data_IF_722254782269
#
_entry.id   IF_722254782269
#
_cell.length_a   1.000
_cell.length_b   1.000
_cell.length_c   1.000
_cell.angle_alpha   90.00
_cell.angle_beta   90.00
_cell.angle_gamma   90.00
#
_symmetry.space_group_name_H-M   'P 1'
#
loop_
_entity.id
_entity.type
_entity.pdbx_description
1 polymer ?
#
# COMPACT_ATOMS: atom_id res chain seq x y z
N UNK A 1 23.89 17.49 -21.48
CA UNK A 1 22.74 16.77 -21.66
C UNK A 1 22.31 15.38 -21.17
N UNK A 2 21.34 14.82 -20.47
CA UNK A 2 20.85 13.49 -19.90
C UNK A 2 21.20 12.62 -21.21
N UNK A 3 21.82 11.53 -20.86
CA UNK A 3 21.72 10.43 -21.99
C UNK A 3 20.52 10.13 -21.56
N UNK A 4 19.54 9.76 -20.80
CA UNK A 4 18.22 9.32 -20.63
C UNK A 4 17.70 10.47 -21.22
N UNK A 5 17.45 11.95 -21.18
CA UNK A 5 16.90 12.82 -22.32
C UNK A 5 16.64 12.68 -23.63
N UNK A 6 17.92 12.37 -23.93
CA UNK A 6 18.34 12.39 -25.77
C UNK A 6 17.25 10.94 -26.12
N UNK A 7 17.50 9.75 -25.09
CA UNK A 7 17.01 8.75 -25.67
C UNK A 7 15.29 8.80 -25.29
N UNK A 8 14.86 9.36 -24.53
CA UNK A 8 13.47 9.98 -24.13
C UNK A 8 13.09 10.58 -25.49
N UNK A 9 13.96 11.53 -26.15
CA UNK A 9 13.17 12.47 -27.16
C UNK A 9 13.45 11.32 -28.75
N UNK A 10 14.01 10.50 -28.57
CA UNK A 10 14.54 10.10 -29.64
C UNK A 10 13.60 8.75 -29.77
N UNK A 11 13.14 8.20 -28.70
CA UNK A 11 12.06 6.95 -28.23
C UNK A 11 10.84 7.54 -28.97
N UNK A 12 10.37 8.86 -28.44
CA UNK A 12 9.10 9.51 -28.55
C UNK A 12 9.15 9.63 -29.89
N UNK A 13 10.45 9.77 -30.86
CA UNK A 13 10.15 10.60 -32.26
C UNK A 13 10.32 8.90 -32.97
N UNK A 14 10.49 7.68 -32.38
CA UNK A 14 10.32 6.33 -33.14
C UNK A 14 11.31 5.92 -34.08
N UNK A 15 11.83 7.07 -33.98
CA UNK A 15 13.71 6.79 -35.45
C UNK A 15 14.71 5.94 -35.32
N UNK A 16 14.76 4.72 -33.93
CA UNK A 16 15.96 3.89 -33.68
C UNK A 16 15.26 2.40 -34.29
N UNK A 17 16.48 1.87 -34.67
CA UNK A 17 15.91 1.11 -35.22
C UNK A 17 16.44 -0.16 -34.57
N UNK A 18 15.62 -0.92 -33.37
CA UNK A 18 15.96 -1.60 -32.11
C UNK A 18 16.34 -3.23 -32.59
N UNK A 19 17.94 -3.21 -32.75
CA UNK A 19 18.58 -4.16 -32.95
C UNK A 19 19.24 -4.74 -31.67
N UNK A 20 19.45 -6.05 -31.63
CA UNK A 20 20.15 -6.71 -30.28
C UNK A 20 20.73 -5.65 -29.58
N UNK A 21 22.15 -5.43 -30.07
CA UNK A 21 23.06 -4.99 -29.34
C UNK A 21 22.69 -3.53 -28.70
N UNK A 22 21.73 -2.66 -29.21
CA UNK A 22 21.05 -1.64 -28.69
C UNK A 22 20.44 -1.60 -27.70
N UNK A 23 19.48 -3.00 -27.57
CA UNK A 23 18.70 -3.62 -26.31
C UNK A 23 19.82 -3.68 -25.51
N UNK A 24 21.16 -5.18 -25.70
CA UNK A 24 21.83 -5.17 -24.32
C UNK A 24 22.86 -4.13 -23.66
N UNK A 25 23.42 -3.41 -24.96
CA UNK A 25 23.88 -1.80 -24.28
C UNK A 25 23.24 -1.12 -23.28
N UNK A 26 21.72 -0.83 -24.20
CA UNK A 26 20.90 0.03 -23.13
C UNK A 26 20.90 -0.69 -21.70
N UNK A 27 20.33 -2.01 -21.49
CA UNK A 27 20.52 -2.68 -20.19
C UNK A 27 21.70 -2.94 -19.52
N UNK A 28 22.97 -2.20 -20.26
CA UNK A 28 24.45 -2.25 -19.71
C UNK A 28 24.05 -3.84 -19.59
N UNK A 29 24.31 -5.09 -20.13
CA UNK A 29 24.59 -6.77 -20.04
C UNK A 29 25.53 -6.64 -21.08
N UNK A 30 26.39 -7.28 -20.74
CA UNK A 30 27.82 -7.90 -22.01
C UNK A 30 27.24 -8.62 -23.05
N UNK A 31 27.26 -7.97 -24.08
CA UNK A 31 26.98 -9.38 -25.34
C UNK A 31 27.70 -10.37 -25.69
N UNK A 32 27.35 -11.13 -26.12
CA UNK A 32 28.34 -12.30 -26.92
C UNK A 32 29.70 -11.82 -27.11
N UNK A 33 29.32 -10.31 -28.06
CA UNK A 33 30.49 -10.16 -28.92
C UNK A 33 31.42 -8.92 -28.15
N UNK A 34 30.95 -8.76 -26.73
CA UNK A 34 31.46 -7.95 -26.17
C UNK A 34 32.66 -8.32 -25.51
N UNK A 35 33.43 -9.17 -26.44
CA UNK A 35 34.81 -10.49 -25.60
C UNK A 35 35.51 -9.72 -26.36
N UNK A 36 37.00 -9.24 -25.75
CA UNK A 36 38.27 -8.52 -26.54
C UNK A 36 38.25 -9.19 -28.00
N UNK A 37 37.94 -10.39 -27.95
CA UNK A 37 38.49 -11.21 -29.30
C UNK A 37 37.89 -11.18 -30.30
N UNK A 38 36.63 -10.29 -30.26
CA UNK A 38 36.36 -9.33 -31.27
C UNK A 38 36.52 -7.92 -32.17
N UNK A 39 37.51 -7.16 -31.18
CA UNK A 39 37.92 -6.27 -31.28
C UNK A 39 38.91 -6.04 -32.50
N UNK A 40 39.03 -6.68 -33.38
CA UNK A 40 39.71 -6.98 -34.78
C UNK A 40 38.95 -6.66 -35.83
N UNK A 41 37.79 -6.97 -36.03
CA UNK A 41 36.86 -6.98 -36.48
C UNK A 41 36.19 -5.43 -36.43
N UNK A 42 36.41 -4.38 -36.47
CA UNK A 42 36.48 -2.72 -36.40
C UNK A 42 35.14 -2.76 -37.38
N UNK A 43 34.18 -1.82 -35.83
CA UNK A 43 32.96 -0.90 -36.14
C UNK A 43 31.85 -1.79 -37.33
N UNK A 44 31.90 -3.10 -37.30
CA UNK A 44 30.66 -4.05 -38.19
C UNK A 44 29.49 -3.88 -37.37
N UNK A 45 28.72 -2.38 -37.73
CA UNK A 45 27.55 -2.76 -36.94
C UNK A 45 26.16 -3.98 -37.59
N UNK A 46 27.20 -5.08 -36.96
CA UNK A 46 25.94 -6.56 -37.47
C UNK A 46 24.35 -6.28 -36.49
N UNK A 47 23.47 -5.81 -37.30
CA UNK A 47 22.14 -5.49 -36.75
C UNK A 47 21.67 -6.86 -36.68
N UNK A 48 21.92 -7.72 -35.28
CA UNK A 48 21.25 -8.78 -35.24
C UNK A 48 19.79 -8.82 -34.84
N UNK A 49 18.82 -9.67 -35.70
CA UNK A 49 17.41 -9.26 -35.10
C UNK A 49 17.32 -9.90 -33.78
N UNK A 50 16.25 -9.13 -33.03
CA UNK A 50 16.05 -9.40 -31.25
C UNK A 50 15.64 -11.28 -31.27
N UNK A 51 16.97 -11.97 -30.96
CA UNK A 51 16.67 -13.48 -30.53
C UNK A 51 16.83 -14.02 -29.82
N UNK A 52 15.72 -15.08 -29.40
CA UNK A 52 15.61 -15.95 -28.20
C UNK A 52 16.38 -16.08 -27.26
N UNK A 53 17.70 -16.13 -27.86
CA UNK A 53 19.07 -15.55 -27.29
C UNK A 53 19.34 -14.13 -26.24
N UNK A 54 19.07 -13.37 -27.24
CA UNK A 54 18.91 -12.00 -26.40
C UNK A 54 17.78 -11.67 -25.31
N UNK A 55 16.76 -12.41 -25.42
CA UNK A 55 15.72 -12.50 -24.31
C UNK A 55 16.43 -13.68 -22.75
N UNK A 56 17.21 -14.43 -23.30
CA UNK A 56 17.70 -15.59 -22.46
C UNK A 56 18.40 -14.59 -21.65
N UNK A 57 19.49 -13.65 -22.23
CA UNK A 57 20.40 -13.04 -21.31
C UNK A 57 19.85 -11.88 -20.56
N UNK A 58 18.96 -11.25 -21.37
CA UNK A 58 18.08 -10.11 -20.44
C UNK A 58 17.55 -10.82 -19.40
N UNK A 59 16.91 -12.34 -19.42
CA UNK A 59 16.16 -12.70 -18.18
C UNK A 59 17.23 -12.94 -17.19
N UNK A 60 18.09 -13.78 -17.58
CA UNK A 60 19.61 -14.10 -16.82
C UNK A 60 20.32 -12.61 -15.72
N UNK A 61 20.48 -11.62 -16.96
CA UNK A 61 20.90 -10.37 -15.99
C UNK A 61 19.97 -9.48 -15.34
N UNK A 62 18.19 -9.84 -15.51
CA UNK A 62 17.62 -9.21 -14.21
C UNK A 62 17.52 -10.36 -13.30
N UNK A 63 18.07 -11.51 -13.84
CA UNK A 63 17.76 -12.53 -12.39
C UNK A 63 18.83 -12.14 -11.29
N UNK A 64 19.59 -12.22 -11.91
CA UNK A 64 21.53 -11.60 -11.41
C UNK A 64 21.15 -10.63 -10.77
N UNK A 65 20.78 -9.33 -11.11
CA UNK A 65 20.48 -8.03 -10.25
C UNK A 65 19.67 -8.05 -9.07
N UNK A 66 18.17 -8.96 -9.32
CA UNK A 66 17.42 -8.96 -8.22
C UNK A 66 17.99 -10.14 -7.21
N UNK A 67 18.68 -11.20 -7.76
CA UNK A 67 18.68 -12.20 -6.90
C UNK A 67 19.06 -11.67 -5.38
N UNK A 68 19.31 -10.51 -5.14
CA UNK A 68 19.90 -10.15 -3.50
C UNK A 68 18.87 -9.26 -3.39
N UNK A 69 17.71 -9.39 -3.98
CA UNK A 69 16.40 -7.96 -3.48
C UNK A 69 16.40 -6.56 -4.21
N UNK A 70 15.53 -5.94 -3.87
CA UNK A 70 15.62 -4.63 -4.63
C UNK A 70 16.20 -3.67 -3.87
N UNK A 71 16.96 -2.84 -4.19
CA UNK A 71 17.77 -1.42 -3.88
C UNK A 71 16.43 -0.46 -3.68
N UNK A 72 17.13 0.90 -3.29
CA UNK A 72 16.10 1.57 -2.68
C UNK A 72 15.79 2.53 -4.37
N UNK A 73 17.10 2.77 -4.93
CA UNK A 73 17.18 2.97 -6.68
C UNK A 73 16.14 2.31 -7.57
N UNK A 74 16.24 0.90 -7.14
CA UNK A 74 15.41 0.02 -7.90
C UNK A 74 13.81 0.37 -7.51
N UNK A 75 13.90 0.50 -6.70
CA UNK A 75 12.35 0.94 -6.56
C UNK A 75 12.02 2.41 -5.95
N UNK A 76 12.50 3.06 -6.46
CA UNK A 76 12.12 4.84 -7.41
C UNK A 76 12.08 4.26 -8.41
N UNK A 77 12.54 3.87 -9.28
CA UNK A 77 12.95 3.19 -10.52
C UNK A 77 11.09 2.83 -11.18
N UNK A 78 11.33 1.63 -9.91
CA UNK A 78 10.02 0.69 -10.06
C UNK A 78 9.06 1.82 -10.09
N UNK A 79 8.70 2.55 -8.65
CA UNK A 79 7.22 3.72 -8.52
C UNK A 79 7.28 4.76 -9.37
N UNK A 80 8.63 5.11 -10.12
CA UNK A 80 8.50 6.54 -11.32
C UNK A 80 7.56 5.60 -12.65
N UNK A 81 7.95 4.04 -12.64
CA UNK A 81 7.61 3.76 -14.21
C UNK A 81 6.28 3.20 -13.92
N UNK A 82 5.36 3.40 -12.44
CA UNK A 82 4.01 2.42 -12.28
C UNK A 82 3.36 4.12 -12.75
N UNK A 83 3.89 4.76 -11.86
CA UNK A 83 3.21 6.69 -12.19
C UNK A 83 3.70 6.89 -13.72
N UNK A 84 4.60 6.79 -14.38
CA UNK A 84 4.27 7.38 -15.62
C UNK A 84 3.46 6.17 -16.74
N UNK A 85 3.05 4.94 -16.53
CA UNK A 85 2.16 4.10 -17.23
C UNK A 85 0.78 4.50 -16.19
N UNK A 86 1.25 4.65 -15.12
CA UNK A 86 -0.63 5.64 -14.63
C UNK A 86 -0.93 6.59 -15.24
N UNK A 87 -0.16 7.57 -15.56
CA UNK A 87 0.01 8.71 -16.00
C UNK A 87 -0.51 8.92 -17.56
N UNK A 88 -0.03 7.73 -18.35
CA UNK A 88 -0.42 7.40 -20.04
C UNK A 88 -1.99 6.72 -19.82
N UNK A 89 -2.09 6.17 -18.66
CA UNK A 89 -3.80 5.51 -18.93
C UNK A 89 -4.98 6.46 -18.34
N UNK A 90 -4.39 7.33 -17.02
CA UNK A 90 -5.14 8.44 -16.85
C UNK A 90 -5.63 9.91 -17.90
N UNK A 91 -4.50 10.12 -19.00
CA UNK A 91 -4.57 10.61 -19.31
C UNK A 91 -5.59 11.03 -20.75
N UNK A 92 -5.53 9.24 -20.95
CA UNK A 92 -6.40 9.12 -22.05
C UNK A 92 -7.63 9.06 -21.29
N UNK A 93 -8.06 9.12 -19.98
CA UNK A 93 -9.39 7.99 -19.67
C UNK A 93 -10.13 9.78 -19.71
N UNK A 94 -9.12 11.03 -18.92
CA UNK A 94 -9.32 12.12 -18.35
C UNK A 94 -9.03 13.26 -19.69
N UNK A 95 -7.75 14.17 -18.57
CA UNK A 95 -7.35 14.85 -19.37
C UNK A 95 -5.95 14.99 -18.98
N UNK A 96 -4.79 15.76 -19.70
CA UNK A 96 -3.49 15.91 -19.59
C UNK A 96 -3.49 16.74 -17.98
N UNK A 97 -3.80 17.88 -18.03
CA UNK A 97 -4.06 18.87 -16.62
C UNK A 97 -4.85 17.92 -15.68
N UNK A 98 -5.55 17.01 -15.42
CA UNK A 98 -6.15 16.27 -14.42
C UNK A 98 -5.92 14.85 -14.27
N UNK A 99 -4.70 14.36 -14.99
CA UNK A 99 -4.33 13.01 -14.89
C UNK A 99 -2.80 13.38 -13.73
N UNK A 100 -2.14 14.76 -14.92
CA UNK A 100 -1.02 14.86 -13.85
C UNK A 100 -1.28 14.87 -12.90
N UNK A 101 -2.16 15.65 -12.58
CA UNK A 101 -2.93 16.14 -10.57
C UNK A 101 -2.54 14.88 -10.18
N UNK A 102 -4.00 14.06 -10.44
CA UNK A 102 -4.20 12.49 -10.19
C UNK A 102 -2.86 11.95 -9.87
N UNK A 103 -1.83 11.59 -10.59
CA UNK A 103 -0.25 10.78 -10.27
C UNK A 103 0.30 11.88 -9.37
N UNK A 104 0.35 13.16 -9.31
CA UNK A 104 0.96 14.03 -8.60
C UNK A 104 0.47 13.47 -7.17
N UNK A 105 -0.39 13.33 -6.80
CA UNK A 105 -1.14 12.82 -5.40
C UNK A 105 -1.25 11.32 -5.18
N UNK A 106 -0.82 10.91 -6.09
CA UNK A 106 -0.40 9.69 -5.96
C UNK A 106 0.93 8.88 -5.74
N UNK A 107 1.71 10.07 -6.37
CA UNK A 107 3.59 10.14 -6.04
C UNK A 107 3.78 10.37 -4.40
N UNK A 108 2.87 11.65 -4.37
CA UNK A 108 3.02 12.38 -3.07
C UNK A 108 2.25 11.21 -1.43
N UNK A 109 1.19 10.32 -1.90
CA UNK A 109 1.19 9.10 -1.14
C UNK A 109 1.94 8.14 -1.24
N UNK A 110 2.63 8.02 -2.48
CA UNK A 110 3.68 6.43 -2.37
C UNK A 110 5.21 7.23 -1.45
N UNK A 111 5.13 8.53 -1.69
CA UNK A 111 6.55 9.10 -0.85
C UNK A 111 6.25 8.94 0.35
N UNK A 112 5.22 9.27 1.03
CA UNK A 112 4.90 8.77 2.72
C UNK A 112 5.41 7.19 2.75
N UNK A 113 5.00 6.46 2.12
CA UNK A 113 5.10 5.04 2.17
C UNK A 113 6.16 4.60 2.29
N UNK A 114 7.39 5.68 1.18
CA UNK A 114 9.31 5.42 0.50
C UNK A 114 9.88 5.82 1.67
N UNK A 115 9.25 7.13 2.73
CA UNK A 115 10.28 7.45 4.14
C UNK A 115 9.48 6.72 5.00
N UNK A 116 8.39 6.12 5.38
CA UNK A 116 8.89 5.30 6.45
C UNK A 116 9.29 3.68 6.08
N UNK A 117 9.34 3.15 4.64
CA UNK A 117 10.18 2.43 4.26
C UNK A 117 11.77 2.69 4.83
N UNK A 118 11.96 3.89 4.69
CA UNK A 118 13.60 4.43 5.00
C UNK A 118 13.59 4.13 6.35
N UNK A 119 12.69 4.76 6.96
CA UNK A 119 12.50 4.77 8.47
C UNK A 119 13.05 3.59 9.09
N UNK A 120 11.75 2.55 9.17
CA UNK A 120 12.29 1.05 9.18
C UNK A 120 13.58 0.32 8.71
N UNK A 121 13.61 1.04 7.97
CA UNK A 121 15.46 0.73 7.39
C UNK A 121 16.73 0.69 8.80
N UNK A 122 16.52 2.04 9.11
CA UNK A 122 17.34 2.79 10.01
C UNK A 122 16.80 1.70 11.33
N UNK A 123 15.61 1.31 11.91
CA UNK A 123 15.37 0.79 12.67
C UNK A 123 16.03 -0.97 12.93
N UNK A 124 16.03 -1.46 11.40
CA UNK A 124 15.81 -3.38 10.95
C UNK A 124 17.45 -3.62 10.53
N UNK A 125 18.58 -2.26 10.90
CA UNK A 125 19.36 -1.86 10.01
C UNK A 125 20.50 -3.71 9.85
N UNK A 126 20.43 -3.91 10.87
CA UNK A 126 21.39 -5.30 11.07
C UNK A 126 20.51 -6.54 10.70
N UNK A 127 19.13 -6.83 10.95
CA UNK A 127 18.48 -7.61 10.41
C UNK A 127 18.18 -7.84 8.77
N UNK A 128 18.56 -6.68 8.27
CA UNK A 128 18.19 -6.44 6.48
C UNK A 128 19.36 -7.39 5.94
N UNK A 129 20.38 -7.51 6.57
CA UNK A 129 21.65 -8.05 5.99
C UNK A 129 21.61 -9.74 5.48
N UNK A 130 20.72 -9.75 7.34
CA UNK A 130 20.32 -11.65 7.61
C UNK A 130 19.60 -12.37 6.29
N UNK A 131 18.46 -11.42 5.35
CA UNK A 131 17.39 -11.54 4.32
C UNK A 131 18.32 -11.54 2.99
N UNK A 132 18.21 -12.74 2.38
CA UNK A 132 18.41 -12.09 1.04
C UNK A 132 17.64 -11.61 0.36
N UNK A 133 16.40 -11.06 0.56
CA UNK A 133 15.31 -10.22 -0.47
C UNK A 133 15.47 -8.87 0.28
N UNK A 134 16.55 -8.50 1.50
CA UNK A 134 16.49 -7.01 1.81
C UNK A 134 18.00 -6.70 1.75
N UNK A 135 19.15 -7.80 0.79
CA UNK A 135 20.20 -7.29 1.10
C UNK A 135 20.82 -6.37 0.38
N UNK A 136 20.41 -6.08 -0.92
CA UNK A 136 20.71 -5.28 -1.67
C UNK A 136 20.15 -3.43 -0.90
N UNK A 137 18.88 -3.64 -0.47
CA UNK A 137 18.31 -2.31 0.45
C UNK A 137 19.20 -2.23 1.62
N UNK A 138 19.79 -3.10 2.55
CA UNK A 138 20.19 -2.76 3.40
C UNK A 138 22.58 -2.29 2.85
N UNK A 139 22.87 -2.65 2.01
CA UNK A 139 23.91 -2.06 1.03
C UNK A 139 23.72 -0.62 0.91
N UNK A 140 22.54 -0.09 -0.17
CA UNK A 140 22.31 1.02 -0.36
C UNK A 140 21.97 1.71 1.12
N UNK A 141 21.24 1.67 1.86
CA UNK A 141 20.70 2.27 3.04
C UNK A 141 22.72 2.80 4.06
N UNK A 142 23.02 1.65 3.98
CA UNK A 142 24.34 2.24 5.11
C UNK A 142 25.49 2.87 3.86
N UNK A 143 25.39 2.75 2.41
CA UNK A 143 26.12 4.18 1.96
C UNK A 143 25.33 5.69 2.03
N UNK A 144 24.42 5.70 2.27
CA UNK A 144 22.79 6.79 2.38
C UNK A 144 23.39 6.97 3.71
N UNK A 145 23.45 6.23 4.68
CA UNK A 145 23.76 6.49 6.01
C UNK A 145 25.51 7.10 6.40
N UNK A 146 26.02 6.57 5.78
CA UNK A 146 27.64 6.73 5.62
C UNK A 146 27.77 8.14 4.97
N UNK A 147 27.09 8.47 3.73
CA UNK A 147 27.33 9.54 3.17
C UNK A 147 26.75 10.85 4.04
N UNK A 148 25.39 10.49 4.26
CA UNK A 148 24.48 11.43 5.76
C UNK A 148 25.54 11.95 7.22
N UNK A 149 26.08 11.28 7.26
CA UNK A 149 26.83 11.29 8.52
C UNK A 149 28.62 12.02 8.06
N UNK A 150 28.79 11.45 6.83
CA UNK A 150 29.96 12.81 6.21
C UNK A 150 29.53 13.88 5.78
N UNK A 151 28.52 14.08 5.22
CA UNK A 151 27.88 15.42 5.09
C UNK A 151 27.37 16.15 6.14
N UNK A 152 26.95 15.32 6.79
CA UNK A 152 26.76 16.02 8.93
C UNK A 152 27.98 16.30 9.08
N UNK A 153 29.47 15.40 9.22
CA UNK A 153 30.27 15.82 9.68
C UNK A 153 31.34 16.81 9.35
N UNK A 154 31.06 17.38 7.59
CA UNK A 154 31.52 17.86 6.80
C UNK A 154 31.09 19.56 6.74
N UNK A 155 29.11 19.69 7.66
CA UNK A 155 29.16 20.44 8.21
C UNK A 155 28.63 20.80 9.33
N UNK A 156 29.14 20.15 10.46
CA UNK A 156 29.74 20.11 11.37
C UNK A 156 31.05 20.49 12.39
N UNK A 157 32.07 20.59 11.42
CA UNK A 157 32.76 21.43 11.17
C UNK A 157 32.99 22.91 10.87
N UNK A 158 31.21 22.72 10.61
CA UNK A 158 30.50 24.25 10.40
C UNK A 158 29.62 24.87 11.22
N UNK A 159 29.28 24.15 12.81
CA UNK A 159 28.55 24.11 13.54
C UNK A 159 27.08 23.57 13.17
N UNK A 160 26.84 22.79 14.61
CA UNK A 160 25.37 22.31 14.94
C UNK A 160 24.44 22.86 14.65
N UNK A 161 23.66 22.16 13.54
CA UNK A 161 22.61 22.02 13.42
C UNK A 161 21.82 20.45 12.78
N UNK A 162 21.64 19.22 13.40
CA UNK A 162 20.84 18.44 13.13
C UNK A 162 19.14 18.98 13.23
N UNK A 163 18.98 20.12 13.30
CA UNK A 163 17.50 21.03 13.99
C UNK A 163 16.93 21.86 12.45
N UNK A 164 15.53 21.62 12.69
CA UNK A 164 14.76 22.03 11.54
C UNK A 164 15.05 23.50 11.33
N UNK A 165 15.55 24.04 12.10
CA UNK A 165 15.47 25.55 12.06
C UNK A 165 16.62 26.26 11.70
N UNK A 166 18.05 25.27 11.85
CA UNK A 166 19.13 25.52 11.03
C UNK A 166 19.37 26.71 10.14
N UNK A 167 18.72 26.87 9.20
CA UNK A 167 18.69 28.11 7.98
C UNK A 167 18.46 29.20 8.44
N UNK A 168 17.55 29.60 9.28
CA UNK A 168 16.70 30.30 9.78
C UNK A 168 18.26 30.98 11.35
N UNK A 169 18.74 30.13 11.88
CA UNK A 169 19.73 30.62 13.00
C UNK A 169 21.30 30.75 12.02
N UNK A 170 21.52 30.22 10.53
CA UNK A 170 22.00 30.24 9.91
C UNK A 170 21.65 32.08 9.25
N UNK A 171 20.60 32.35 8.95
CA UNK A 171 20.86 33.67 8.13
C UNK A 171 20.94 34.88 9.04
N UNK A 172 20.20 34.30 10.90
CA UNK A 172 20.86 35.74 11.98
C UNK A 172 22.63 35.19 11.99
N UNK A 173 23.11 34.36 12.02
CA UNK A 173 24.30 34.27 12.40
C UNK A 173 25.31 35.24 10.96
N UNK A 174 24.51 34.77 9.33
CA UNK A 174 25.65 35.37 8.90
C UNK A 174 25.28 36.77 8.97
N UNK A 175 24.10 37.70 9.33
CA UNK A 175 23.53 38.84 9.15
C UNK A 175 24.64 39.33 10.62
N UNK A 176 24.98 38.76 11.43
CA UNK A 176 25.79 39.24 12.64
C UNK A 176 27.02 38.73 12.88
N UNK A 177 27.83 38.25 11.53
CA UNK A 177 28.97 38.16 11.53
C UNK A 177 29.61 39.31 10.84
N UNK A 178 30.56 39.84 11.05
CA UNK A 178 31.77 40.61 9.76
C UNK A 178 32.86 39.49 9.89
N UNK A 179 33.14 39.09 9.03
CA UNK A 179 34.50 37.97 8.95
C UNK A 179 35.56 37.65 9.92
N UNK A 180 35.83 38.52 10.88
CA UNK A 180 35.85 38.52 11.80
C UNK A 180 35.33 38.41 13.26
N UNK A 181 34.40 38.56 13.39
CA UNK A 181 33.41 38.80 15.23
C UNK A 181 32.34 38.95 14.95
N UNK A 182 32.12 37.91 15.75
CA UNK A 182 30.33 37.66 15.81
C UNK A 182 29.91 38.90 16.69
N UNK A 183 28.66 39.95 15.87
CA UNK A 183 28.00 40.10 16.79
C UNK A 183 26.90 40.20 17.37
N UNK A 184 27.15 39.49 18.45
CA UNK A 184 25.53 39.27 19.37
C UNK A 184 24.33 40.48 19.18
N UNK A 185 23.57 40.80 18.71
CA UNK A 185 22.43 41.56 19.18
C UNK A 185 22.08 42.01 20.01
N UNK A 186 21.59 40.85 21.68
CA UNK A 186 21.66 40.75 22.44
C UNK A 186 23.00 41.45 23.52
N UNK A 187 24.28 41.22 23.24
CA UNK A 187 25.08 42.16 23.83
C UNK A 187 24.85 43.71 23.53
N UNK A 188 24.67 44.23 22.08
CA UNK A 188 24.77 45.41 21.54
C UNK A 188 23.76 46.06 22.57
N UNK A 189 22.49 45.65 22.53
CA UNK A 189 21.12 46.47 23.59
C UNK A 189 21.59 46.62 24.75
N UNK A 190 22.75 45.54 25.37
CA UNK A 190 23.20 45.31 26.97
C UNK A 190 24.06 46.81 26.97
N UNK A 191 24.90 46.79 26.28
CA UNK A 191 25.60 47.90 26.26
C UNK A 191 25.19 48.91 26.45
N UNK A 192 24.15 49.02 25.87
CA UNK A 192 23.67 50.73 26.11
C UNK A 192 23.07 51.18 27.49
N UNK A 193 23.01 50.10 28.67
CA UNK A 193 22.39 49.94 29.44
C UNK A 193 23.63 51.01 30.39
N UNK A 194 22.91 52.05 31.81
CA UNK A 194 23.39 52.78 32.62
C UNK A 194 24.32 52.31 33.13
N UNK A 195 25.53 52.50 33.43
CA UNK A 195 26.97 51.95 34.55
C UNK A 195 26.00 51.84 35.93
N UNK A 196 25.32 52.69 36.11
CA UNK A 196 24.38 52.10 37.58
C UNK A 196 23.88 50.92 37.71
N UNK A 197 23.62 50.66 36.98
CA UNK A 197 22.55 48.92 36.48
C UNK A 197 23.55 47.93 36.29
N UNK A 198 24.83 48.41 35.09
CA UNK A 198 25.54 47.34 34.96
C UNK A 198 25.72 46.42 35.46
N UNK A 199 26.45 46.05 36.63
CA UNK A 199 27.09 45.16 37.53
C UNK A 199 25.49 43.66 37.84
N UNK A 200 24.53 44.32 37.78
CA UNK A 200 22.96 42.88 38.32
C UNK A 200 23.19 42.88 36.87
N UNK A 201 22.54 43.86 35.44
CA UNK A 201 22.35 43.64 34.72
C UNK A 201 23.23 42.67 33.47
N UNK A 202 25.16 42.50 33.93
CA UNK A 202 25.88 41.73 33.69
C UNK A 202 26.20 40.21 33.80
N UNK A 203 25.74 39.99 35.17
CA UNK A 203 24.98 39.05 35.91
C UNK A 203 23.99 38.35 35.11
N UNK A 204 22.25 39.12 35.28
CA UNK A 204 21.57 38.46 34.65
C UNK A 204 21.91 38.61 33.05
N UNK A 205 22.73 39.18 31.94
CA UNK A 205 23.36 38.55 30.59
C UNK A 205 23.73 37.49 30.68
N UNK A 206 25.13 36.89 31.53
CA UNK A 206 25.73 35.75 31.16
C UNK A 206 24.48 34.46 31.93
N UNK A 207 23.88 34.80 32.50
CA UNK A 207 23.02 34.24 32.85
C UNK A 207 21.87 33.27 32.29
N UNK A 208 21.61 34.87 31.29
CA UNK A 208 20.63 34.59 29.65
C UNK A 208 21.73 34.01 28.92
N UNK A 209 22.30 34.48 28.78
CA UNK A 209 23.31 33.94 27.34
C UNK A 209 23.91 32.64 27.48
N UNK A 210 24.37 31.73 28.54
CA UNK A 210 25.27 30.85 28.81
C UNK A 210 24.44 29.70 29.36
N UNK A 211 22.92 29.80 30.14
CA UNK A 211 22.50 29.26 31.08
C UNK A 211 20.72 29.08 30.37
N UNK A 212 20.20 30.03 30.40
CA UNK A 212 18.63 29.91 29.90
C UNK A 212 18.40 29.49 28.42
N UNK A 213 19.12 30.55 27.54
CA UNK A 213 18.89 30.23 26.40
C UNK A 213 19.44 29.32 25.62
N UNK A 214 20.54 28.56 25.96
CA UNK A 214 20.55 27.64 25.46
C UNK A 214 19.77 26.23 25.81
N UNK A 215 19.73 26.29 27.31
CA UNK A 215 18.99 24.96 28.14
C UNK A 215 17.75 25.45 27.04
N UNK A 216 16.93 26.35 27.51
CA UNK A 216 15.74 26.57 26.65
C UNK A 216 15.75 26.46 24.85
N UNK A 217 16.61 26.62 24.06
CA UNK A 217 16.93 25.95 22.84
C UNK A 217 16.99 25.23 22.69
N UNK A 218 18.14 23.98 23.71
CA UNK A 218 18.00 22.37 23.31
C UNK A 218 16.38 21.59 24.01
N UNK A 219 15.93 22.79 24.43
CA UNK A 219 14.67 21.94 25.29
C UNK A 219 13.96 22.02 24.03
N UNK A 220 13.43 23.06 23.36
CA UNK A 220 12.45 23.45 22.42
C UNK A 220 13.09 22.35 21.39
N UNK A 221 14.29 22.20 20.92
CA UNK A 221 14.84 21.44 19.68
C UNK A 221 14.56 20.21 20.07
N UNK A 222 14.42 19.39 21.00
CA UNK A 222 14.55 18.27 21.45
C UNK A 222 12.96 17.72 21.47
N UNK A 223 11.77 18.85 21.89
CA UNK A 223 10.32 18.82 21.95
C UNK A 223 9.81 19.29 20.46
N UNK A 224 10.15 20.17 19.57
CA UNK A 224 9.96 20.43 18.56
C UNK A 224 10.66 19.38 17.48
N UNK A 225 11.72 18.75 17.41
CA UNK A 225 12.08 17.58 16.56
C UNK A 225 11.47 16.61 17.18
N UNK A 226 11.05 15.74 18.24
CA UNK A 226 10.44 14.94 18.44
C UNK A 226 8.89 15.12 18.49
N UNK A 227 8.47 16.22 18.55
CA UNK A 227 6.74 16.32 17.74
C UNK A 227 6.60 16.49 16.16
N UNK A 228 7.73 16.76 15.65
CA UNK A 228 7.62 17.30 14.02
C UNK A 228 6.88 16.56 13.33
N UNK A 229 7.01 15.35 13.33
CA UNK A 229 5.78 14.23 12.73
C UNK A 229 4.70 14.43 13.07
N UNK A 230 4.15 14.74 14.14
CA UNK A 230 2.84 14.48 15.00
C UNK A 230 2.35 16.24 14.22
N UNK A 231 3.19 17.10 14.54
CA UNK A 231 2.58 18.33 14.14
C UNK A 231 2.21 18.79 12.68
N UNK A 232 3.67 18.42 11.54
CA UNK A 232 3.53 18.54 10.65
C UNK A 232 1.98 17.46 9.95
N UNK A 233 1.65 16.31 10.84
CA UNK A 233 0.47 15.84 10.30
C UNK A 233 -0.79 16.71 10.95
N UNK A 234 -0.59 17.05 12.03
CA UNK A 234 -1.84 18.10 12.37
C UNK A 234 -2.37 19.20 11.04
N UNK A 235 -1.26 20.26 10.99
CA UNK A 235 -0.89 21.26 10.00
C UNK A 235 -1.73 20.98 9.00
N UNK A 236 -0.95 19.79 8.15
CA UNK A 236 -1.20 19.59 6.73
C UNK A 236 -2.39 18.67 6.82
N UNK A 237 -2.80 17.93 7.55
CA UNK A 237 -3.93 16.29 7.28
C UNK A 237 -4.89 16.99 8.55
N UNK A 238 -4.89 17.77 9.01
CA UNK A 238 -5.99 18.23 9.79
C UNK A 238 -6.43 19.54 9.72
N UNK A 239 -5.77 20.38 9.86
CA UNK A 239 -6.13 22.07 10.06
C UNK A 239 -6.53 22.20 8.16
N UNK A 240 -5.26 21.78 7.61
CA UNK A 240 -5.19 22.49 6.21
C UNK A 240 -5.94 21.61 5.60
N UNK A 241 -7.31 20.42 5.71
CA UNK A 241 -7.47 19.89 5.42
C UNK A 241 -8.30 19.55 3.44
N UNK A 242 -8.46 21.04 3.27
CA UNK A 242 -9.13 21.58 2.09
C UNK A 242 -7.92 21.54 1.00
N UNK A 243 -6.77 22.05 1.16
CA UNK A 243 -5.58 21.58 0.32
C UNK A 243 -4.37 20.10 0.41
N UNK A 244 -5.07 19.27 1.10
CA UNK A 244 -4.62 18.42 1.19
C UNK A 244 -5.40 17.18 0.95
N UNK A 245 -5.17 16.48 -0.27
CA UNK A 245 -5.92 15.58 -0.91
C UNK A 245 -6.58 14.51 -0.36
N UNK A 246 -7.63 13.72 -0.16
CA UNK A 246 -8.31 12.66 0.60
C UNK A 246 -7.31 11.37 0.43
N UNK A 247 -6.65 10.77 -0.75
CA UNK A 247 -5.52 9.85 -0.69
C UNK A 247 -4.41 10.03 0.19
N UNK A 248 -3.73 11.23 0.12
CA UNK A 248 -3.16 11.91 1.19
C UNK A 248 -2.89 11.52 2.46
N UNK A 249 -4.04 12.44 3.16
CA UNK A 249 -4.62 12.00 4.60
C UNK A 249 -4.75 10.85 4.58
N UNK A 250 -5.56 10.11 3.69
CA UNK A 250 -5.99 8.64 4.17
C UNK A 250 -4.08 8.05 4.67
N UNK A 251 -3.58 7.85 3.48
CA UNK A 251 -2.27 6.63 3.21
C UNK A 251 -1.35 7.48 5.00
N UNK A 252 -1.01 8.44 4.78
CA UNK A 252 -0.76 9.10 6.13
C UNK A 252 -1.16 8.75 7.58
N UNK A 253 -2.61 9.03 7.72
CA UNK A 253 -3.30 8.90 8.65
C UNK A 253 -3.29 7.24 9.17
N UNK A 254 -3.25 6.70 8.06
CA UNK A 254 -2.99 4.74 8.25
C UNK A 254 -1.56 4.25 8.67
N UNK A 255 -0.43 4.73 8.16
CA UNK A 255 0.86 4.95 8.58
C UNK A 255 1.10 5.46 9.82
N UNK A 256 0.45 6.23 10.65
CA UNK A 256 0.56 6.64 11.93
C UNK A 256 -0.32 5.82 12.89
N UNK A 257 -1.01 4.68 12.41
CA UNK A 257 -1.99 4.13 13.14
C UNK A 257 -1.24 2.38 13.19
N UNK A 258 0.05 2.38 11.59
CA UNK A 258 0.83 0.96 11.96
C UNK A 258 1.99 1.72 12.64
N UNK A 259 2.31 2.80 12.37
CA UNK A 259 4.04 3.05 13.65
C UNK A 259 3.22 2.40 14.96
N UNK A 260 2.38 2.94 15.23
CA UNK A 260 1.96 2.71 17.04
C UNK A 260 2.00 0.41 17.06
N UNK A 261 1.55 0.20 15.55
CA UNK A 261 1.43 -1.37 15.99
C UNK A 261 3.49 -1.71 15.86
N UNK A 262 3.58 -0.83 14.62
CA UNK A 262 5.19 -1.92 14.67
C UNK A 262 6.34 -1.80 15.73
N UNK A 263 5.96 -0.23 16.55
CA UNK A 263 6.81 -0.32 17.83
C UNK A 263 6.88 -2.04 18.44
N UNK A 264 6.08 -2.60 18.92
CA UNK A 264 6.38 -4.09 19.65
C UNK A 264 7.44 -4.74 19.18
N UNK A 265 6.79 -4.44 17.08
CA UNK A 265 7.59 -5.61 16.07
C UNK A 265 8.88 -5.42 16.52
N UNK A 266 9.24 -3.89 16.65
CA UNK A 266 10.81 -3.58 16.75
C UNK A 266 11.49 -3.86 17.90
N UNK A 267 10.78 -4.18 18.81
CA UNK A 267 10.93 -4.38 20.60
C UNK A 267 11.60 -5.65 19.99
N UNK A 268 10.68 -6.79 19.82
CA UNK A 268 10.68 -8.48 19.59
C UNK A 268 12.11 -8.48 19.03
N UNK A 269 12.00 -7.59 17.74
CA UNK A 269 13.23 -7.82 16.70
C UNK A 269 14.63 -7.37 17.50
N UNK A 270 14.74 -6.45 18.21
CA UNK A 270 16.22 -6.19 19.29
C UNK A 270 16.33 -6.92 20.15
N UNK A 271 15.19 -7.86 20.74
CA UNK A 271 15.20 -8.79 21.92
C UNK A 271 15.82 -9.88 21.12
N UNK A 272 15.48 -10.77 19.97
CA UNK A 272 15.94 -11.82 19.06
C UNK A 272 17.30 -11.68 18.69
N UNK A 273 17.60 -10.38 18.32
CA UNK A 273 19.13 -10.06 18.22
C UNK A 273 19.87 -10.09 19.06
N UNK A 274 19.42 -9.98 20.37
CA UNK A 274 19.99 -9.77 21.22
C UNK A 274 20.13 -11.17 22.05
N UNK A 275 19.32 -12.00 22.14
CA UNK A 275 19.55 -13.45 22.17
C UNK A 275 20.13 -14.04 21.78
N UNK A 276 20.32 -13.90 19.95
CA UNK A 276 21.04 -14.40 18.97
C UNK A 276 22.98 -14.43 19.34
N UNK A 277 23.55 -13.01 19.43
CA UNK A 277 24.56 -12.44 19.66
C UNK A 277 24.81 -12.86 21.16
N UNK A 278 24.14 -12.75 21.96
CA UNK A 278 24.99 -12.40 23.44
C UNK A 278 24.54 -14.08 23.97
N UNK A 279 23.71 -14.82 23.87
CA UNK A 279 23.15 -15.82 24.21
C UNK A 279 23.40 -17.48 23.58
N UNK A 280 23.42 -17.48 22.49
CA UNK A 280 22.60 -18.82 21.66
C UNK A 280 24.30 -18.96 21.12
N UNK A 281 24.63 -17.72 19.86
CA UNK A 281 25.81 -18.00 19.17
C UNK A 281 27.14 -18.05 20.69
N UNK A 282 27.68 -17.50 21.69
CA UNK A 282 28.54 -17.47 22.67
C UNK A 282 28.31 -19.03 23.49
N UNK A 283 26.93 -19.33 23.78
CA UNK A 283 26.88 -20.83 24.35
C UNK A 283 27.14 -21.76 23.34
N UNK A 284 27.47 -22.24 21.74
CA UNK A 284 27.75 -22.47 20.58
C UNK A 284 26.29 -23.65 20.61
N UNK A 285 25.13 -22.73 20.41
CA UNK A 285 23.74 -23.51 20.09
C UNK A 285 23.31 -22.99 19.25
N UNK A 286 24.34 -23.61 18.24
CA UNK A 286 24.00 -23.21 16.63
C UNK A 286 22.76 -22.91 15.97
N UNK A 287 22.31 -24.85 16.35
CA UNK A 287 20.97 -25.45 15.88
C UNK A 287 19.85 -23.91 16.16
N UNK A 288 19.34 -23.49 17.34
CA UNK A 288 18.65 -22.80 18.09
C UNK A 288 18.83 -21.33 17.55
N UNK A 289 20.41 -21.35 17.11
CA UNK A 289 20.59 -19.80 16.23
C UNK A 289 20.40 -19.71 15.16
N UNK A 290 19.59 -20.68 14.10
CA UNK A 290 19.68 -20.99 13.00
C UNK A 290 17.92 -20.65 13.03
N UNK A 291 17.60 -21.07 13.97
CA UNK A 291 15.82 -20.83 14.29
C UNK A 291 15.33 -19.83 14.46
N UNK A 292 16.23 -18.64 15.11
CA UNK A 292 16.00 -17.91 15.69
C UNK A 292 16.57 -16.52 14.80
N UNK A 293 17.62 -17.01 13.91
CA UNK A 293 17.96 -16.30 12.76
C UNK A 293 17.01 -16.14 11.38
N UNK A 294 15.68 -17.66 11.36
CA UNK A 294 14.78 -17.31 10.04
C UNK A 294 13.64 -16.69 10.98
N UNK A 295 13.52 -16.79 12.12
CA UNK A 295 12.35 -16.36 12.91
C UNK A 295 12.30 -14.70 12.42
N UNK A 296 13.72 -13.82 12.90
CA UNK A 296 14.02 -12.67 12.82
C UNK A 296 13.54 -12.72 11.40
N UNK A 297 14.46 -13.21 9.90
CA UNK A 297 14.07 -13.03 8.83
C UNK A 297 12.99 -12.70 8.52
N UNK A 298 12.20 -13.96 9.01
CA UNK A 298 10.28 -14.25 8.20
C UNK A 298 10.01 -12.44 8.87
N UNK A 299 10.21 -11.96 9.98
CA UNK A 299 9.54 -10.97 10.39
C UNK A 299 9.91 -9.87 9.84
N UNK A 300 10.94 -9.97 9.63
CA UNK A 300 11.60 -8.51 8.75
C UNK A 300 11.08 -8.50 7.66
N UNK A 301 11.21 -9.72 7.02
CA UNK A 301 10.25 -9.78 5.41
C UNK A 301 9.28 -9.64 5.47
N UNK A 302 8.60 -10.56 6.60
CA UNK A 302 7.00 -10.32 6.28
C UNK A 302 6.56 -8.39 6.35
N UNK A 303 7.69 -7.55 7.31
CA UNK A 303 6.66 -6.31 7.27
C UNK A 303 7.36 -5.39 5.68
N UNK A 304 8.42 -5.64 5.87
CA UNK A 304 9.12 -4.75 4.59
C UNK A 304 7.96 -5.33 3.35
N UNK A 305 7.42 -6.74 3.25
CA UNK A 305 6.73 -6.93 1.95
C UNK A 305 4.95 -6.15 2.29
N UNK A 306 4.87 -5.85 3.60
CA UNK A 306 3.35 -5.16 3.74
C UNK A 306 3.30 -3.47 3.42
N UNK A 307 4.94 -2.97 4.06
CA UNK A 307 5.35 -1.31 3.63
C UNK A 307 5.05 -1.38 2.18
N UNK A 308 5.92 -2.46 1.13
CA UNK A 308 5.88 -2.09 -0.52
C UNK A 308 4.58 -2.66 -0.96
N UNK A 309 3.73 -3.44 -0.53
CA UNK A 309 2.20 -3.41 -1.03
C UNK A 309 1.64 -2.43 -0.77
N UNK A 310 1.58 -1.33 0.79
CA UNK A 310 1.41 -0.31 0.77
C UNK A 310 1.21 0.79 -0.11
N UNK A 311 2.91 0.83 -0.32
CA UNK A 311 3.25 1.67 -1.47
C UNK A 311 2.82 1.57 -2.68
N UNK A 312 2.71 0.34 -3.11
CA UNK A 312 2.34 0.06 -4.59
C UNK A 312 0.66 0.48 -4.49
N UNK A 313 -0.20 -0.12 -3.32
CA UNK A 313 -1.15 0.63 -3.46
C UNK A 313 -1.44 2.45 -3.54
N UNK A 314 -0.54 3.05 -2.83
CA UNK A 314 -0.68 4.21 -3.28
C UNK A 314 0.18 5.19 -4.31
N UNK A 315 0.76 4.41 -4.88
CA UNK A 315 1.25 4.43 -6.28
C UNK A 315 0.26 4.27 -7.40
N UNK A 316 -0.32 3.44 -7.16
CA UNK A 316 -1.72 3.01 -7.66
C UNK A 316 -2.71 3.95 -7.38
N UNK A 317 -2.91 4.55 -6.60
CA UNK A 317 -3.96 5.71 -6.29
C UNK A 317 -5.19 4.64 -5.45
N UNK A 318 -5.00 3.71 -4.72
CA UNK A 318 -5.58 2.64 -4.13
C UNK A 318 -5.52 2.77 -2.95
N UNK A 319 -6.82 2.01 -2.30
CA UNK A 319 -6.99 2.02 -1.13
C UNK A 319 -7.04 0.56 -0.64
N UNK A 320 -6.71 0.01 0.81
CA UNK A 320 -7.10 -1.45 1.10
C UNK A 320 -7.51 -1.05 2.53
N UNK A 321 -8.31 -2.14 3.05
CA UNK A 321 -9.15 -2.47 3.57
C UNK A 321 -8.08 -3.33 5.36
N UNK A 322 -7.57 -2.63 5.88
CA UNK A 322 -7.35 -3.58 7.26
C UNK A 322 -8.30 -3.05 8.27
N UNK A 323 -9.26 -4.03 9.24
CA UNK A 323 -10.46 -3.23 9.53
C UNK A 323 -9.98 -2.81 11.17
N UNK A 324 -9.21 -3.08 11.86
CA UNK A 324 -8.93 -1.84 12.92
C UNK A 324 -8.23 -0.71 12.46
N UNK A 325 -6.90 -0.40 11.47
CA UNK A 325 -6.14 0.35 11.35
C UNK A 325 -6.92 1.26 10.21
N UNK A 326 -7.84 0.39 9.27
CA UNK A 326 -8.91 1.57 8.46
C UNK A 326 -9.69 1.94 8.90
N UNK A 327 -10.85 1.23 9.72
CA UNK A 327 -11.93 1.93 10.80
C UNK A 327 -11.67 3.40 11.55
N UNK A 328 -9.94 3.25 11.97
CA UNK A 328 -9.84 4.18 12.69
C UNK A 328 -9.41 5.59 11.64
N UNK A 329 -8.29 4.61 10.32
CA UNK A 329 -8.20 6.01 9.75
C UNK A 329 -9.55 6.90 9.37
N UNK A 330 -10.38 5.68 9.00
CA UNK A 330 -11.81 6.54 8.29
C UNK A 330 -12.21 7.43 9.76
N UNK A 331 -12.40 7.00 11.00
CA UNK A 331 -12.80 7.93 11.39
C UNK A 331 -12.20 9.59 11.92
N UNK A 332 -10.97 9.11 11.83
CA UNK A 332 -9.99 10.58 12.05
C UNK A 332 -10.19 11.39 11.01
N UNK A 333 -9.90 10.63 9.40
CA UNK A 333 -10.00 11.83 8.55
C UNK A 333 -11.52 12.49 8.00
N UNK A 334 -12.82 11.37 8.36
CA UNK A 334 -14.02 11.81 7.81
C UNK A 334 -14.09 10.98 6.47
N UNK A 335 -15.29 10.94 5.93
CA UNK A 335 -15.89 10.26 4.82
C UNK A 335 -14.91 11.44 3.39
N UNK A 336 -14.65 10.15 2.09
CA UNK A 336 -14.39 10.69 1.33
C UNK A 336 -15.40 11.66 0.21
N UNK A 337 -15.09 12.85 -0.46
CA UNK A 337 -15.97 13.64 -1.31
C UNK A 337 -16.26 12.85 -2.15
N UNK A 338 -17.53 12.79 -2.45
CA UNK A 338 -18.39 11.58 -3.42
C UNK A 338 -18.32 12.76 -4.50
N UNK A 339 -18.01 13.72 -4.90
CA UNK A 339 -18.11 14.66 -6.16
C UNK A 339 -16.98 14.91 -7.09
N UNK A 340 -15.70 14.77 -5.81
CA UNK A 340 -14.08 14.74 -6.00
C UNK A 340 -14.04 14.18 -7.61
N UNK A 341 -13.59 14.11 -8.44
CA UNK A 341 -12.85 13.46 -9.63
C UNK A 341 -11.25 12.91 -8.91
N UNK A 342 -10.70 13.57 -8.10
CA UNK A 342 -9.38 13.20 -7.62
C UNK A 342 -9.35 12.50 -6.40
N UNK A 343 -10.72 12.25 -5.89
CA UNK A 343 -11.47 11.37 -4.78
C UNK A 343 -12.22 10.20 -5.58
N UNK A 344 -12.77 10.18 -6.29
CA UNK A 344 -13.01 8.67 -7.21
C UNK A 344 -14.66 8.25 -6.74
N UNK A 345 -15.41 8.69 -5.75
CA UNK A 345 -16.80 8.49 -5.20
C UNK A 345 -16.11 7.66 -3.65
N UNK A 346 -17.11 7.36 -2.94
CA UNK A 346 -16.52 6.52 -1.42
C UNK A 346 -16.04 5.07 -2.33
N UNK A 347 -15.22 4.56 -1.14
CA UNK A 347 -14.53 3.08 -1.33
C UNK A 347 -15.93 2.11 -0.54
N UNK A 348 -15.95 0.70 -1.17
CA UNK A 348 -16.83 0.01 -0.16
C UNK A 348 -17.50 -0.10 0.78
N UNK A 349 -16.29 0.03 1.63
CA UNK A 349 -16.68 -0.10 3.26
C UNK A 349 -16.96 1.62 3.64
N UNK A 350 -17.01 2.58 2.91
CA UNK A 350 -17.24 4.02 3.29
C UNK A 350 -18.57 3.71 2.85
N UNK A 351 -19.52 3.48 1.52
CA UNK A 351 -20.70 3.10 1.28
C UNK A 351 -21.50 2.03 2.07
N UNK A 352 -20.51 0.68 2.66
CA UNK A 352 -21.19 0.18 3.59
C UNK A 352 -21.53 0.60 4.64
N UNK A 353 -20.55 1.45 5.17
CA UNK A 353 -21.07 2.36 6.85
C UNK A 353 -22.22 3.67 6.47
N UNK A 354 -22.09 3.97 5.45
CA UNK A 354 -22.42 4.78 5.61
C UNK A 354 -24.39 4.30 5.46
N UNK A 355 -24.36 3.08 4.46
CA UNK A 355 -25.55 2.25 4.35
C UNK A 355 -26.07 1.38 5.77
N UNK A 356 -24.55 1.40 6.71
CA UNK A 356 -25.07 0.62 7.61
C UNK A 356 -25.39 1.60 9.00
N UNK A 357 -25.08 2.79 8.69
CA UNK A 357 -25.59 4.02 9.64
C UNK A 357 -26.79 4.57 9.30
N UNK A 358 -27.08 4.47 8.01
CA UNK A 358 -28.28 5.11 7.65
C UNK A 358 -29.65 3.17 7.96
N UNK A 359 -28.94 2.30 7.72
CA UNK A 359 -29.81 1.31 8.34
C UNK A 359 -29.44 0.91 10.06
N UNK A 360 -28.64 1.18 10.52
CA UNK A 360 -28.80 1.58 11.71
C UNK A 360 -30.23 2.34 12.46
N UNK A 361 -30.01 3.51 11.62
CA UNK A 361 -31.36 4.05 11.99
C UNK A 361 -32.79 3.38 11.30
N UNK A 362 -32.69 2.48 10.93
CA UNK A 362 -32.91 1.45 10.16
C UNK A 362 -33.16 -0.03 10.66
N UNK A 363 -32.53 -0.06 11.87
CA UNK A 363 -32.18 -1.60 12.70
C UNK A 363 -33.01 -1.80 13.89
N UNK A 364 -33.98 -1.22 13.92
CA UNK A 364 -35.50 -1.85 15.00
C UNK A 364 -35.67 -3.27 14.34
N UNK A 365 -34.90 -3.94 13.15
CA UNK A 365 -35.26 -5.12 12.65
C UNK A 365 -33.19 -5.98 12.01
N UNK A 366 -33.98 -7.55 13.66
CA UNK A 366 -33.45 -8.13 13.81
C UNK A 366 -32.10 -9.12 12.81
N UNK A 367 -32.61 -8.99 11.34
CA UNK A 367 -32.01 -9.92 10.32
C UNK A 367 -30.30 -10.11 9.25
N UNK A 368 -30.03 -9.31 10.17
CA UNK A 368 -28.40 -9.19 9.25
C UNK A 368 -27.40 -9.22 9.68
N UNK A 369 -27.37 -9.72 11.09
CA UNK A 369 -26.43 -9.62 12.01
C UNK A 369 -24.91 -11.06 11.52
N UNK A 370 -25.22 -11.19 10.80
CA UNK A 370 -24.50 -12.50 10.72
C UNK A 370 -23.56 -12.80 9.86
N UNK A 371 -24.02 -12.39 8.18
CA UNK A 371 -23.24 -12.56 6.80
C UNK A 371 -21.91 -11.52 7.28
N UNK A 372 -22.31 -10.35 7.68
CA UNK A 372 -21.48 -9.07 8.00
C UNK A 372 -20.05 -9.22 9.00
N UNK A 373 -20.18 -10.30 9.68
CA UNK A 373 -19.48 -10.60 10.95
C UNK A 373 -17.58 -11.15 10.39
N UNK A 374 -18.32 -12.24 9.02
CA UNK A 374 -17.12 -12.66 8.79
C UNK A 374 -16.33 -12.15 7.44
N UNK A 375 -17.09 -11.21 6.58
CA UNK A 375 -16.79 -9.93 5.84
C UNK A 375 -15.67 -8.93 6.51
N UNK A 376 -16.05 -8.57 7.93
CA UNK A 376 -15.38 -7.66 8.46
C UNK A 376 -14.02 -7.63 9.17
N UNK A 377 -13.52 -9.24 9.38
CA UNK A 377 -12.65 -9.67 9.99
C UNK A 377 -11.72 -9.51 9.05
N UNK A 378 -11.52 -9.96 8.00
CA UNK A 378 -10.70 -10.35 7.09
C UNK A 378 -9.90 -9.04 6.15
N UNK A 379 -8.78 -8.84 6.22
CA UNK A 379 -8.50 -7.80 5.02
C UNK A 379 -8.48 -8.49 3.74
N UNK A 380 -8.60 -6.87 2.94
CA UNK A 380 -8.89 -7.02 1.69
C UNK A 380 -7.97 -6.08 1.03
N UNK A 381 -6.85 -7.11 0.25
CA UNK A 381 -5.51 -6.43 0.21
C UNK A 381 -5.82 -5.68 -1.43
N UNK A 382 -6.65 -5.79 -2.11
CA UNK A 382 -6.54 -5.03 -3.14
C UNK A 382 -8.25 -4.27 -3.80
N UNK A 383 -7.47 -3.21 -4.13
CA UNK A 383 -9.18 -2.28 -4.83
C UNK A 383 -8.56 -1.29 -5.61
N UNK A 384 -9.34 -1.03 -6.72
CA UNK A 384 -9.42 0.09 -8.01
C UNK A 384 -8.59 -0.05 -9.18
N UNK A 385 -7.55 -1.19 -9.94
CA UNK A 385 -7.14 -1.39 -10.66
C UNK A 385 -8.35 -1.88 -11.82
N UNK A 386 -9.21 -2.65 -10.98
CA UNK A 386 -10.11 -3.49 -12.07
C UNK A 386 -11.76 -3.31 -11.40
N UNK A 387 -11.78 -2.76 -9.93
CA UNK A 387 -12.57 -2.71 -9.37
C UNK A 387 -12.96 -1.19 -9.40
N UNK A 388 -13.79 -0.90 -9.93
CA UNK A 388 -14.75 0.17 -9.45
C UNK A 388 -16.11 -0.58 -8.49
N UNK A 389 -16.13 -0.65 -7.31
CA UNK A 389 -16.56 -0.66 -6.35
C UNK A 389 -18.51 -0.26 -7.06
N UNK A 390 -18.97 -1.20 -8.39
CA UNK A 390 -20.02 -1.65 -8.39
C UNK A 390 -20.33 -2.33 -7.96
N UNK A 391 -20.88 -2.26 -6.63
CA UNK A 391 -22.29 -2.39 -6.80
C UNK A 391 -22.85 -0.62 -6.85
N UNK A 392 -23.31 -0.41 -7.73
CA UNK A 392 -23.97 0.94 -8.24
C UNK A 392 -25.03 1.19 -7.00
N UNK A 393 -24.63 2.32 -6.71
CA UNK A 393 -25.47 3.06 -5.37
C UNK A 393 -27.14 2.75 -6.25
N UNK A 394 -27.21 1.41 -5.79
CA UNK A 394 -29.17 1.24 -6.39
C UNK A 394 -29.80 2.20 -5.44
N UNK A 395 -30.29 2.92 -5.94
CA UNK A 395 -31.20 4.02 -5.20
C UNK A 395 -32.32 2.70 -4.93
N UNK A 396 -33.43 2.86 -3.87
CA UNK A 396 -33.98 2.55 -3.00
C UNK A 396 -34.94 1.66 -3.64
N UNK A 397 -35.35 2.17 -5.02
CA UNK A 397 -35.83 1.14 -6.04
C UNK A 397 -35.24 0.59 -6.67
N UNK A 398 -34.00 0.53 -7.36
CA UNK A 398 -33.48 -0.41 -7.76
C UNK A 398 -32.96 -1.91 -6.90
N UNK A 399 -32.68 -1.42 -5.43
CA UNK A 399 -32.96 -2.13 -4.50
C UNK A 399 -33.69 -2.91 -4.29
N UNK A 400 -34.71 -2.43 -4.31
CA UNK A 400 -36.52 -3.18 -4.41
C UNK A 400 -36.85 -4.32 -5.11
N UNK A 401 -36.26 -3.38 -6.98
CA UNK A 401 -36.38 -4.09 -7.92
C UNK A 401 -35.68 -5.42 -7.98
N UNK A 402 -34.48 -5.73 -7.24
CA UNK A 402 -33.35 -6.31 -7.40
C UNK A 402 -33.97 -7.53 -6.30
N UNK A 403 -34.49 -7.15 -5.24
CA UNK A 403 -35.54 -8.41 -4.01
C UNK A 403 -36.08 -8.49 -4.54
N UNK A 404 -37.58 -8.16 -5.53
CA UNK A 404 -38.53 -8.69 -6.19
C UNK A 404 -38.05 -9.97 -7.20
N UNK A 405 -37.14 -9.44 -8.22
CA UNK A 405 -36.37 -10.32 -8.77
C UNK A 405 -35.82 -11.79 -8.30
N UNK A 406 -35.10 -11.44 -7.12
CA UNK A 406 -34.50 -12.55 -6.52
C UNK A 406 -35.98 -13.45 -5.67
N UNK A 407 -36.82 -12.59 -4.89
CA UNK A 407 -38.40 -13.41 -4.31
C UNK A 407 -38.87 -14.31 -5.89
N UNK A 408 -38.96 -13.76 -6.68
CA UNK A 408 -39.42 -14.31 -7.99
C UNK A 408 -38.81 -15.57 -7.92
N UNK A 409 -37.62 -15.64 -8.64
CA UNK A 409 -36.72 -16.36 -9.08
C UNK A 409 -36.95 -17.62 -7.80
N UNK A 410 -36.61 -17.24 -6.54
CA UNK A 410 -36.99 -18.52 -5.30
C UNK A 410 -38.21 -18.95 -5.43
N UNK A 411 -39.87 -18.36 -5.70
CA UNK A 411 -40.34 -18.69 -6.16
C UNK A 411 -40.91 -19.80 -7.46
N UNK A 412 -39.90 -18.96 -8.41
CA UNK A 412 -39.79 -19.84 -9.36
C UNK A 412 -39.89 -21.44 -9.21
N UNK A 413 -38.31 -21.36 -8.37
CA UNK A 413 -37.56 -22.44 -8.86
C UNK A 413 -38.60 -23.21 -7.13
N UNK A 414 -39.20 -22.76 -6.03
CA UNK A 414 -39.71 -23.44 -5.44
C UNK A 414 -41.41 -24.38 -6.39
N UNK A 415 -41.97 -23.64 -7.07
CA UNK A 415 -42.91 -24.08 -8.26
C UNK A 415 -41.97 -24.99 -9.00
N UNK A 416 -40.98 -25.43 -9.75
CA UNK A 416 -40.63 -25.89 -10.31
C UNK A 416 -40.11 -27.54 -9.69
N UNK A 417 -39.34 -27.30 -8.40
CA UNK A 417 -39.32 -28.32 -7.28
C UNK A 417 -41.02 -28.84 -7.22
N UNK A 418 -41.69 -27.92 -7.06
CA UNK A 418 -43.30 -28.52 -6.93
C UNK A 418 -43.46 -29.69 -7.94
N UNK A 419 -43.73 -29.30 -9.09
CA UNK A 419 -43.81 -29.40 -10.51
C UNK A 419 -43.20 -30.87 -10.73
N UNK A 420 -42.01 -31.19 -10.64
CA UNK A 420 -40.68 -31.90 -10.82
C UNK A 420 -41.25 -33.09 -9.58
N UNK A 421 -41.46 -33.31 -8.82
CA UNK A 421 -41.92 -34.04 -7.43
C UNK A 421 -43.79 -34.95 -7.75
N UNK A 422 -44.27 -33.35 -8.44
CA UNK A 422 -45.68 -33.73 -9.33
C UNK A 422 -45.38 -34.88 -10.77
N UNK A 423 -44.27 -34.62 -11.16
CA UNK A 423 -44.24 -35.06 -13.00
C UNK A 423 -43.69 -36.96 -11.79
N UNK A 424 -42.55 -36.28 -11.51
CA UNK A 424 -41.86 -37.97 -10.53
C UNK A 424 -43.20 -38.75 -10.35
N UNK A 425 -44.41 -38.13 -9.31
CA UNK A 425 -45.39 -39.49 -8.61
C UNK A 425 -46.06 -39.89 -9.92
N UNK A 426 -46.39 -38.64 -10.74
CA UNK A 426 -47.22 -39.37 -12.35
C UNK A 426 -46.42 -40.60 -12.91
N UNK A 427 -45.28 -40.37 -12.95
CA UNK A 427 -44.36 -41.11 -13.67
C UNK A 427 -44.02 -42.62 -13.06
N UNK A 428 -44.10 -42.73 -11.48
CA UNK A 428 -44.06 -43.63 -10.72
C UNK A 428 -45.43 -44.73 -11.00
N UNK A 429 -46.69 -43.97 -10.76
CA UNK A 429 -48.04 -44.39 -11.02
C UNK A 429 -48.27 -45.54 -12.61
N UNK A 430 -47.47 -44.34 -13.82
CA UNK A 430 -47.51 -45.43 -15.34
C UNK A 430 -46.76 -46.24 -15.19
N UNK A 431 -45.12 -46.09 -14.20
CA UNK A 431 -44.92 -47.30 -14.64
C UNK A 431 -45.25 -48.77 -13.58
N UNK A 432 -46.12 -48.62 -12.41
CA UNK A 432 -46.68 -49.51 -12.04
C UNK A 432 -47.82 -49.66 -12.61
N UNK A 433 -48.50 -49.13 -13.74
CA UNK A 433 -49.62 -49.69 -13.97
C UNK A 433 -49.14 -50.64 -15.59
N UNK A 434 -47.94 -50.03 -16.25
CA UNK A 434 -46.85 -50.83 -17.00
C UNK A 434 -46.76 -52.38 -17.18
N UNK A 435 -46.36 -52.15 -15.25
CA UNK A 435 -45.96 -53.30 -14.22
C UNK A 435 -47.37 -54.40 -14.20
N UNK A 436 -47.76 -53.75 -14.04
CA UNK A 436 -49.75 -54.61 -13.87
C UNK A 436 -49.72 -55.30 -15.04
N UNK A 437 -49.74 -54.88 -16.22
CA UNK A 437 -50.17 -54.91 -17.53
C UNK A 437 -49.34 -55.92 -18.29
N UNK A 438 -47.79 -55.89 -17.61
CA UNK A 438 -47.61 -56.91 -18.12
C UNK A 438 -47.02 -58.51 -17.38
N UNK A 439 -47.41 -57.98 -16.02
CA UNK A 439 -47.58 -59.28 -15.12
C UNK A 439 -48.94 -59.85 -15.17
N UNK A 440 -49.91 -59.11 -15.64
CA UNK A 440 -51.16 -59.44 -15.81
C UNK A 440 -50.93 -60.52 -17.44
N UNK A 441 -49.84 -59.97 -18.40
CA UNK A 441 -49.60 -60.90 -20.21
C UNK A 441 -49.21 -62.00 -19.60
N UNK A 442 -48.20 -61.91 -18.83
CA UNK A 442 -47.88 -63.39 -17.80
C UNK A 442 -48.75 -64.60 -17.62
N UNK A 443 -49.59 -63.69 -17.41
CA UNK A 443 -50.84 -64.86 -16.75
C UNK A 443 -50.86 -64.88 -14.84
N UNK A 444 -49.54 -63.98 -14.08
CA UNK A 444 -49.44 -64.37 -12.44
C UNK A 444 -50.87 -63.50 -12.24
N UNK A 445 -51.64 -62.43 -12.73
CA UNK A 445 -53.15 -62.01 -11.79
C UNK A 445 -54.36 -62.36 -12.83
N UNK A 446 -54.74 -62.89 -12.57
CA UNK A 446 -56.62 -62.27 -13.10
C UNK A 446 -56.72 -61.45 -12.78
N UNK A 447 -57.78 -60.63 -14.25
CA UNK A 447 -58.28 -59.54 -14.33
C UNK A 447 -59.29 -58.95 -13.11
N UNK A 448 -59.46 -57.95 -12.38
CA UNK A 448 -60.62 -56.94 -11.95
C UNK A 448 -60.62 -56.39 -12.95
N UNK A 449 -61.42 -56.13 -13.80
CA UNK A 449 -62.21 -55.16 -14.63
C UNK A 449 -63.01 -54.37 -13.55
N UNK A 450 -62.00 -52.76 -13.17
CA UNK A 450 -62.42 -51.74 -12.91
C UNK A 450 -62.85 -51.03 -14.37
N UNK A 451 -63.65 -50.74 -15.14
CA UNK A 451 -64.20 -49.90 -15.66
C UNK A 451 -64.58 -48.86 -15.91
N UNK A 452 -63.56 -48.09 -14.86
CA UNK A 452 -63.21 -46.34 -14.90
C UNK A 452 -62.10 -46.13 -15.58
N UNK A 453 -61.92 -46.13 -16.98
CA UNK A 453 -61.62 -45.29 -18.00
C UNK A 453 -61.54 -43.74 -17.12
N UNK A 454 -61.52 -43.23 -15.91
CA UNK A 454 -61.34 -42.13 -15.81
C UNK A 454 -60.19 -41.10 -16.15
N UNK A 455 -59.83 -40.33 -16.67
CA UNK A 455 -59.35 -39.20 -16.44
C UNK A 455 -58.48 -39.38 -15.36
N UNK A 456 -57.18 -39.36 -15.41
CA UNK A 456 -56.65 -38.85 -14.14
C UNK A 456 -56.72 -37.75 -13.78
N UNK A 457 -57.80 -37.09 -13.11
CA UNK A 457 -57.77 -35.59 -13.36
C UNK A 457 -56.72 -34.82 -12.19
N UNK A 458 -56.21 -33.88 -12.12
CA UNK A 458 -55.21 -33.66 -11.26
C UNK A 458 -55.93 -33.06 -10.32
N UNK A 459 -55.88 -33.13 -9.26
CA UNK A 459 -56.21 -33.04 -7.58
C UNK A 459 -55.52 -32.52 -7.01
N UNK A 460 -55.02 -30.79 -7.20
CA UNK A 460 -54.09 -30.45 -6.75
C UNK A 460 -53.88 -30.56 -5.06
N UNK A 461 -55.39 -30.95 -4.44
CA UNK A 461 -55.48 -31.30 -2.86
C UNK A 461 -54.81 -31.61 -2.17
N UNK A 462 -54.14 -32.94 -2.90
CA UNK A 462 -54.29 -34.51 -2.25
C UNK A 462 -52.53 -34.09 -1.72
N UNK A 463 -51.89 -33.06 -2.52
CA UNK A 463 -50.69 -32.89 -1.84
C UNK A 463 -50.59 -31.42 -1.15
N UNK A 464 -51.47 -31.27 -0.38
CA UNK A 464 -51.82 -29.64 0.38
C UNK A 464 -51.35 -30.13 1.87
N UNK A 465 -52.12 -31.53 2.18
CA UNK A 465 -52.59 -32.23 3.28
C UNK A 465 -51.48 -33.09 4.27
N UNK A 466 -49.84 -32.88 3.46
CA UNK A 466 -49.32 -33.22 4.70
C UNK A 466 -48.11 -32.16 4.61
N UNK A 467 -48.43 -31.05 5.81
CA UNK A 467 -47.61 -30.50 6.09
C UNK A 467 -47.36 -30.49 7.60
#
# INVERSE_FOLDING_TARGET
MNILSFWLVNLLSLMINIDQETILRFLNIQGPYAEENYAFLGDVTMSTPVSGETVRLILEAMWDHYKNGLGFVDIENIALFILAIRFLFLSRKYNIKTAFYITCIGLGAGYLWYMHLRDLAYLYKRSLWMCRLTNNLAFDFDAILTQQQYKLRKAGTRFDSDMFYGPIIKAFTTITTDDAYRKDPLSMFWTYLPADIRFVADKIYYFLTLKVIPQTYKFIDRQVVGFSGILWYTFIVRINKKYCPYLIRWHWTFLLAIEFAEKPFVFAQRRLLYFLNEVLIPANEFRQAELVTNILIAFVACNYIFIMLGMLHALCGQYFYFPFFTENTELHIGFRPKDSIYSGGHTIWQNKRAYMISRQANQKTNKYRRVDRFFSILPRMWYGWLGRGTLDDLTQQEYETLMKKKNNQHSAEKARKRDAKIRWYYRQQKLKNRILRLLTKIGIFKNKKNDDDDELYFDPNRFSKNK
#
